data_IF_943248246254
#
_entry.id   IF_943248246254
#
_cell.length_a   1.000
_cell.length_b   1.000
_cell.length_c   1.000
_cell.angle_alpha   90.00
_cell.angle_beta   90.00
_cell.angle_gamma   90.00
#
_symmetry.space_group_name_H-M   'P 1'
#
loop_
_entity.id
_entity.type
_entity.pdbx_description
1 polymer ?
#
# COMPACT_ATOMS: atom_id res chain seq x y z
N UNK A 1 -7.79 -3.36 -12.15
CA UNK A 1 -6.99 -3.39 -10.95
C UNK A 1 -7.21 -1.86 -10.43
N UNK A 2 -7.10 -1.23 -10.55
CA UNK A 2 -7.74 0.61 -10.14
C UNK A 2 -8.88 0.44 -10.18
N UNK A 3 -10.24 0.17 -10.13
CA UNK A 3 -11.42 0.65 -9.98
C UNK A 3 -11.88 -0.76 -8.11
N UNK A 4 -11.11 -1.54 -7.83
CA UNK A 4 -11.55 -2.04 -6.63
C UNK A 4 -10.70 -1.37 -5.78
N UNK A 5 -9.42 -0.63 -5.46
CA UNK A 5 -9.19 0.21 -4.42
C UNK A 5 -9.70 1.45 -4.50
N UNK A 6 -10.47 1.88 -5.40
CA UNK A 6 -11.13 3.07 -5.10
C UNK A 6 -11.41 3.71 -3.98
N UNK A 7 -12.25 2.41 -2.73
CA UNK A 7 -12.25 3.29 -1.63
C UNK A 7 -11.11 3.52 -0.88
N UNK A 8 -10.26 2.84 -1.21
CA UNK A 8 -8.69 3.21 -0.23
C UNK A 8 -7.60 4.40 -1.05
N UNK A 9 -8.31 5.08 -1.83
CA UNK A 9 -7.50 6.15 -2.59
C UNK A 9 -6.81 7.29 -2.14
N UNK A 10 -7.45 7.37 -0.72
CA UNK A 10 -6.74 8.35 0.08
C UNK A 10 -5.13 8.55 0.67
N UNK A 11 -5.21 6.78 1.20
CA UNK A 11 -4.41 6.72 1.72
C UNK A 11 -3.48 5.33 0.79
N UNK A 12 -3.57 4.96 -0.37
CA UNK A 12 -3.26 4.04 -0.84
C UNK A 12 -3.21 4.18 -2.72
N UNK A 13 -2.04 4.22 -3.38
CA UNK A 13 -1.61 4.42 -4.39
C UNK A 13 -1.27 3.19 -5.01
N UNK A 14 -2.04 3.61 -6.20
CA UNK A 14 -1.82 1.80 -7.32
C UNK A 14 -1.32 2.26 -8.47
N UNK A 15 0.39 1.45 -8.62
CA UNK A 15 0.73 1.62 -9.87
C UNK A 15 0.46 0.24 -10.58
N UNK A 16 0.25 -0.35 -11.58
CA UNK A 16 0.42 -1.46 -12.09
C UNK A 16 -0.08 -2.17 -11.47
N UNK A 17 1.08 -3.17 -10.63
CA UNK A 17 0.92 -4.53 -9.92
C UNK A 17 0.95 -3.64 -8.71
N UNK A 18 2.27 -2.90 -7.86
CA UNK A 18 2.31 -2.09 -6.96
C UNK A 18 1.32 -1.63 -6.10
N UNK A 19 1.14 -1.99 -5.15
CA UNK A 19 0.15 -0.87 -4.14
C UNK A 19 0.77 -0.09 -2.62
N UNK A 20 0.81 0.92 -2.49
CA UNK A 20 1.76 2.02 -2.31
C UNK A 20 0.96 1.96 -0.84
N UNK A 21 0.41 1.90 0.14
CA UNK A 21 -0.39 2.49 1.49
C UNK A 21 0.72 3.43 1.89
N UNK A 22 0.30 4.48 2.18
CA UNK A 22 0.96 6.02 3.42
C UNK A 22 0.12 6.10 4.32
N UNK A 23 0.29 6.48 5.47
CA UNK A 23 -0.63 7.00 6.32
C UNK A 23 0.49 7.59 7.64
N UNK A 24 0.10 8.50 8.56
CA UNK A 24 -0.13 9.58 9.10
C UNK A 24 0.70 9.33 10.81
N UNK A 25 0.38 7.71 11.09
CA UNK A 25 0.86 6.96 12.32
C UNK A 25 0.80 5.74 12.15
N UNK A 26 1.68 4.74 12.65
CA UNK A 26 1.67 3.31 12.61
C UNK A 26 -0.15 2.69 13.05
N UNK A 27 -0.60 3.65 13.77
CA UNK A 27 -2.04 2.39 14.32
C UNK A 27 -2.84 2.63 12.87
N UNK A 28 -3.09 3.73 12.36
CA UNK A 28 -3.81 3.90 11.14
C UNK A 28 -3.40 3.15 10.28
N UNK A 29 -1.56 3.32 10.03
CA UNK A 29 -1.17 2.51 8.69
C UNK A 29 -1.35 0.80 9.06
N UNK A 30 -1.78 0.13 10.06
CA UNK A 30 -2.00 -1.13 10.55
C UNK A 30 -3.70 -1.12 10.37
N UNK A 31 -4.69 -0.01 10.26
CA UNK A 31 -5.83 -0.27 9.64
C UNK A 31 -6.15 0.09 8.22
N UNK A 32 -5.26 0.91 7.65
CA UNK A 32 -5.22 0.86 5.98
C UNK A 32 -4.62 -0.10 5.50
N UNK A 33 -3.68 -1.09 5.87
CA UNK A 33 -3.10 -1.98 5.77
C UNK A 33 -4.54 -3.14 5.46
N UNK A 34 -5.25 -3.22 6.77
CA UNK A 34 -6.09 -4.36 6.92
C UNK A 34 -7.37 -4.10 5.82
N UNK A 35 -7.72 -2.49 5.06
CA UNK A 35 -8.80 -2.40 4.58
C UNK A 35 -8.16 -2.90 2.97
N UNK A 36 -6.66 -2.51 2.65
CA UNK A 36 -6.41 -2.86 1.31
C UNK A 36 -6.38 -4.45 1.32
N UNK A 37 -5.84 -5.45 2.29
CA UNK A 37 -5.56 -6.34 2.06
C UNK A 37 -6.88 -7.58 2.24
N UNK A 38 -8.11 -6.72 3.05
CA UNK A 38 -9.80 -7.29 2.60
C UNK A 38 -10.36 -7.52 1.82
N UNK A 39 -9.63 -5.78 0.84
CA UNK A 39 -10.31 -5.99 -0.29
C UNK A 39 -9.53 -6.64 -1.43
N UNK A 40 -8.32 -6.78 -1.40
CA UNK A 40 -7.50 -7.59 -1.75
C UNK A 40 -7.93 -9.11 -2.09
N UNK A 41 -8.34 -9.58 -0.56
CA UNK A 41 -8.88 -10.80 -0.49
C UNK A 41 -10.30 -11.23 -1.36
N UNK A 42 -11.23 -10.29 -1.12
CA UNK A 42 -12.31 -10.19 -1.62
C UNK A 42 -12.52 -10.34 -2.89
N UNK A 43 -11.55 -10.00 -3.76
CA UNK A 43 -11.53 -9.79 -5.22
C UNK A 43 -10.71 -11.13 -5.65
N UNK A 44 -9.77 -11.97 -4.79
CA UNK A 44 -9.23 -13.46 -5.23
C UNK A 44 -7.87 -12.67 -5.51
N UNK A 45 -7.32 -11.41 -5.25
CA UNK A 45 -5.91 -11.55 -5.61
C UNK A 45 -4.94 -12.19 -4.49
N UNK A 46 -4.10 -12.75 -4.84
CA UNK A 46 -2.82 -13.21 -4.53
C UNK A 46 -1.52 -12.52 -4.53
N UNK A 47 -1.49 -11.84 -3.12
CA UNK A 47 0.32 -10.73 -3.12
C UNK A 47 1.14 -11.95 -2.95
N UNK A 48 2.14 -11.74 -3.18
CA UNK A 48 3.43 -12.27 -3.63
C UNK A 48 4.47 -11.90 -2.31
N UNK A 49 4.41 -12.70 -1.14
CA UNK A 49 5.10 -12.42 0.01
C UNK A 49 6.39 -11.69 0.33
N UNK A 50 7.42 -12.83 -0.76
CA UNK A 50 8.71 -12.56 -1.34
C UNK A 50 8.36 -11.23 -1.88
N UNK A 51 7.67 -10.62 -2.62
CA UNK A 51 8.02 -9.11 -2.69
C UNK A 51 7.18 -7.84 -2.00
N UNK A 52 6.46 -8.19 -1.20
CA UNK A 52 5.73 -7.58 -0.28
C UNK A 52 6.91 -6.71 0.84
N UNK A 53 7.33 -5.55 0.82
CA UNK A 53 8.00 -4.74 1.56
C UNK A 53 6.81 -4.25 2.82
N UNK A 54 6.37 -4.87 3.66
CA UNK A 54 5.42 -4.41 4.75
C UNK A 54 6.33 -4.04 5.83
N UNK A 55 5.83 -2.58 6.25
CA UNK A 55 6.32 -1.89 7.52
C UNK A 55 7.28 -1.59 7.40
N UNK A 56 7.57 -0.93 6.21
CA UNK A 56 9.56 -0.18 6.04
C UNK A 56 8.78 1.39 6.42
N UNK A 57 9.74 2.04 7.09
CA UNK A 57 9.48 3.46 7.42
C UNK A 57 10.18 4.45 6.16
N UNK A 58 10.66 3.42 5.24
CA UNK A 58 11.21 4.15 3.54
C UNK A 58 11.42 2.85 2.86
N UNK A 59 10.24 3.60 1.89
CA UNK A 59 9.67 2.45 0.58
C UNK A 59 10.86 3.12 -0.47
N UNK A 60 11.57 2.67 -1.21
CA UNK A 60 12.47 3.20 -2.94
C UNK A 60 11.04 2.73 -3.41
N UNK A 61 10.22 3.57 -3.58
CA UNK A 61 9.40 3.73 -5.20
C UNK A 61 9.99 4.17 -6.44
N UNK A 62 9.78 3.50 -6.86
CA UNK A 62 10.68 3.61 -8.80
C UNK A 62 11.93 4.59 -8.79
N UNK A 63 13.01 4.05 -8.10
CA UNK A 63 14.27 4.78 -8.17
C UNK A 63 14.24 6.42 -7.00
N UNK A 64 13.18 6.48 -6.09
CA UNK A 64 12.77 7.41 -5.21
C UNK A 64 13.03 6.80 -3.67
N UNK A 65 13.44 7.97 -3.31
CA UNK A 65 13.45 7.00 -1.45
C UNK A 65 12.02 8.04 -1.32
N UNK A 66 11.19 7.48 -0.41
CA UNK A 66 10.05 8.40 -0.35
C UNK A 66 10.08 7.93 1.32
N UNK A 67 10.73 9.32 2.26
CA UNK A 67 10.84 9.34 3.32
C UNK A 67 9.78 10.19 3.86
N UNK A 68 9.88 10.64 5.31
CA UNK A 68 9.07 11.41 5.86
C UNK A 68 9.01 13.06 5.76
N UNK A 69 9.82 13.32 4.82
CA UNK A 69 10.69 14.82 4.54
C UNK A 69 9.58 14.90 2.89
N UNK A 70 9.25 14.01 2.50
CA UNK A 70 9.34 13.81 0.91
C UNK A 70 9.70 13.25 0.06
N UNK A 71 9.92 13.32 -1.39
CA UNK A 71 10.61 12.50 -2.29
C UNK A 71 12.11 13.03 -2.55
#
# INVERSE_FOLDING_TARGET
>A
MTDILSPCRQFALVYIDDIVVYSRSFEEHLEHIHQVLSILSQHNFQLNPSKCSIFRQQIDYVSHTISEQGV
#
